data_IF_608569273443
#
_entry.id   IF_608569273443
#
_cell.length_a   1.000
_cell.length_b   1.000
_cell.length_c   1.000
_cell.angle_alpha   90.00
_cell.angle_beta   90.00
_cell.angle_gamma   90.00
#
_symmetry.space_group_name_H-M   'P 1'
#
loop_
_entity.id
_entity.type
_entity.pdbx_description
1 polymer ?
#
# COMPACT_ATOMS: atom_id res chain seq x y z
N UNK A 1 35.38 -77.53 -40.96
CA UNK A 1 33.35 -77.31 -40.89
C UNK A 1 32.52 -75.97 -41.45
N UNK A 2 31.95 -76.30 -42.59
CA UNK A 2 31.09 -76.06 -43.03
C UNK A 2 29.04 -75.65 -41.92
N UNK A 3 28.97 -75.10 -42.63
CA UNK A 3 26.96 -75.09 -42.47
C UNK A 3 26.82 -73.90 -41.71
N UNK A 4 25.95 -72.84 -42.06
CA UNK A 4 24.45 -72.05 -42.05
C UNK A 4 23.77 -72.85 -42.68
N UNK A 5 22.45 -73.52 -42.18
CA UNK A 5 21.38 -72.20 -42.17
C UNK A 5 20.70 -72.37 -41.02
N UNK A 6 19.43 -71.32 -40.96
CA UNK A 6 18.31 -70.61 -42.03
C UNK A 6 16.80 -70.81 -40.70
N UNK A 7 16.40 -70.25 -40.89
CA UNK A 7 15.05 -69.61 -40.74
C UNK A 7 13.90 -70.65 -39.22
N UNK A 8 13.33 -69.57 -39.06
CA UNK A 8 11.76 -69.47 -38.90
C UNK A 8 11.20 -68.44 -38.67
N UNK A 9 10.46 -67.11 -38.88
CA UNK A 9 9.25 -66.74 -38.50
C UNK A 9 8.56 -67.09 -37.50
N UNK A 10 7.88 -66.39 -36.00
CA UNK A 10 6.44 -66.58 -35.65
C UNK A 10 6.50 -65.09 -35.10
N UNK A 11 5.27 -64.51 -35.74
CA UNK A 11 4.77 -62.91 -35.05
C UNK A 11 3.58 -63.58 -34.00
N UNK A 12 4.16 -63.08 -33.13
CA UNK A 12 2.64 -62.86 -31.88
C UNK A 12 2.44 -61.22 -31.65
N UNK A 13 1.44 -60.80 -31.54
CA UNK A 13 1.11 -59.15 -31.35
C UNK A 13 0.06 -59.16 -30.05
N UNK A 14 0.24 -58.13 -29.58
CA UNK A 14 -0.61 -57.79 -28.23
C UNK A 14 -0.79 -58.02 -26.94
N UNK A 15 -0.10 -57.41 -26.03
CA UNK A 15 -1.15 -56.95 -24.55
C UNK A 15 -0.43 -55.95 -23.73
N UNK A 16 -0.20 -54.29 -24.56
CA UNK A 16 0.16 -53.32 -23.60
C UNK A 16 -0.75 -52.94 -23.03
N UNK A 17 -1.29 -53.63 -22.03
CA UNK A 17 -2.37 -53.05 -20.97
C UNK A 17 -1.78 -52.40 -19.89
N UNK A 18 -0.88 -51.06 -19.83
CA UNK A 18 -0.49 -50.22 -18.59
C UNK A 18 -1.77 -49.35 -18.34
N UNK A 19 -2.72 -49.71 -17.51
CA UNK A 19 -3.87 -48.80 -17.22
C UNK A 19 -2.73 -47.78 -16.65
N UNK A 20 -3.13 -46.31 -16.92
CA UNK A 20 -2.73 -44.94 -16.24
C UNK A 20 -3.87 -44.98 -15.51
N UNK A 21 -3.60 -45.10 -14.20
CA UNK A 21 -3.99 -44.67 -12.72
C UNK A 21 -4.04 -43.07 -13.39
N UNK A 22 -5.21 -42.39 -13.64
CA UNK A 22 -5.24 -41.45 -14.15
C UNK A 22 -5.77 -40.91 -12.43
N UNK A 23 -4.93 -40.00 -11.30
CA UNK A 23 -5.52 -39.97 -9.96
C UNK A 23 -6.56 -38.80 -10.34
N UNK A 24 -7.72 -38.93 -9.34
CA UNK A 24 -8.56 -37.71 -9.65
C UNK A 24 -8.65 -36.73 -10.05
N UNK A 25 -8.59 -35.71 -10.18
CA UNK A 25 -8.32 -34.27 -10.29
C UNK A 25 -8.72 -34.26 -8.90
N UNK A 26 -7.75 -33.27 -8.26
CA UNK A 26 -8.10 -32.56 -7.14
C UNK A 26 -9.26 -31.62 -7.19
N UNK A 27 -10.04 -31.79 -6.22
CA UNK A 27 -11.46 -30.73 -6.95
C UNK A 27 -10.43 -29.34 -6.42
N UNK A 28 -10.69 -28.39 -7.81
CA UNK A 28 -9.72 -27.21 -7.09
C UNK A 28 -10.69 -26.40 -6.66
N UNK A 29 -10.08 -26.45 -5.31
CA UNK A 29 -10.54 -24.97 -4.32
C UNK A 29 -10.81 -23.91 -5.56
N UNK A 30 -12.37 -23.63 -5.07
CA UNK A 30 -12.71 -21.98 -5.59
C UNK A 30 -11.40 -21.02 -5.28
N UNK A 31 -10.86 -20.55 -6.06
CA UNK A 31 -9.94 -19.25 -5.37
C UNK A 31 -10.60 -18.18 -4.62
N UNK A 32 -10.08 -17.80 -3.83
CA UNK A 32 -10.74 -16.48 -2.96
C UNK A 32 -11.56 -15.67 -4.40
N UNK A 33 -12.42 -15.12 -4.21
CA UNK A 33 -13.43 -14.13 -5.25
C UNK A 33 -12.16 -12.93 -5.42
N UNK A 34 -11.94 -13.03 -6.45
CA UNK A 34 -10.92 -11.53 -7.25
C UNK A 34 -12.06 -10.69 -6.98
N UNK A 35 -11.21 -9.73 -6.35
CA UNK A 35 -12.11 -8.25 -5.93
C UNK A 35 -12.85 -8.09 -7.72
N UNK A 36 -13.83 -7.21 -7.46
CA UNK A 36 -14.21 -6.49 -8.79
C UNK A 36 -13.32 -5.44 -9.13
N UNK A 37 -13.12 -5.18 -10.24
CA UNK A 37 -12.01 -4.90 -10.99
C UNK A 37 -12.30 -3.66 -10.52
N UNK A 38 -12.02 -2.51 -10.19
CA UNK A 38 -11.95 -1.00 -10.45
C UNK A 38 -11.89 -0.57 -11.57
N UNK A 39 -13.01 0.35 -12.01
CA UNK A 39 -13.22 1.03 -13.27
C UNK A 39 -12.04 2.20 -13.19
N UNK A 40 -11.73 2.64 -14.59
CA UNK A 40 -10.79 4.23 -14.70
C UNK A 40 -12.31 5.50 -14.31
N UNK A 41 -13.57 5.10 -13.84
CA UNK A 41 -14.02 5.64 -13.52
C UNK A 41 -14.30 5.92 -11.93
N UNK A 42 -13.22 4.86 -11.60
CA UNK A 42 -13.64 4.93 -10.29
C UNK A 42 -12.06 5.69 -9.35
N UNK A 43 -11.24 6.39 -10.28
CA UNK A 43 -10.07 7.53 -10.18
C UNK A 43 -10.55 8.52 -9.71
N UNK A 44 -10.53 8.94 -8.71
CA UNK A 44 -11.00 10.57 -8.18
C UNK A 44 -9.68 11.67 -8.61
N UNK A 45 -8.89 11.22 -8.50
CA UNK A 45 -7.55 12.23 -8.83
C UNK A 45 -6.27 11.94 -8.38
N UNK A 46 -5.32 12.37 -8.89
CA UNK A 46 -3.85 11.95 -8.18
C UNK A 46 -3.65 13.22 -6.99
N UNK A 47 -3.39 13.02 -5.49
CA UNK A 47 -3.61 13.51 -4.34
C UNK A 47 -1.50 13.94 -4.30
N UNK A 48 -1.62 15.49 -3.79
CA UNK A 48 -0.38 15.65 -3.55
C UNK A 48 -0.10 15.73 -1.74
N UNK A 49 0.63 15.35 -1.01
CA UNK A 49 0.66 15.16 0.34
C UNK A 49 1.91 16.04 0.82
N UNK A 50 1.82 17.22 1.39
CA UNK A 50 3.29 17.95 1.94
C UNK A 50 2.88 17.95 3.28
N UNK A 51 4.10 17.73 4.19
CA UNK A 51 4.15 17.71 5.56
C UNK A 51 5.53 18.22 5.81
N UNK A 52 5.50 19.07 6.86
CA UNK A 52 6.80 20.20 7.19
C UNK A 52 6.47 20.38 8.38
N UNK A 53 7.95 20.53 9.22
CA UNK A 53 7.71 20.72 10.63
C UNK A 53 7.91 19.17 11.39
N UNK A 54 8.38 18.70 10.87
CA UNK A 54 8.64 16.97 11.85
C UNK A 54 9.92 17.40 12.46
N UNK A 55 9.80 18.11 13.10
CA UNK A 55 10.86 18.24 14.45
C UNK A 55 10.56 19.34 15.37
N UNK A 56 11.75 19.81 16.34
CA UNK A 56 11.64 20.91 17.00
C UNK A 56 11.81 22.07 16.50
N UNK A 57 11.06 23.18 17.36
CA UNK A 57 11.24 24.66 17.14
C UNK A 57 10.25 24.92 15.88
N UNK A 58 9.22 24.42 15.20
CA UNK A 58 8.47 25.10 14.00
C UNK A 58 6.98 24.23 14.65
N UNK A 59 6.01 24.83 14.08
CA UNK A 59 4.86 24.40 14.04
C UNK A 59 4.43 23.07 13.01
N UNK A 60 4.52 21.98 13.51
CA UNK A 60 4.29 21.04 12.26
C UNK A 60 3.30 21.20 11.21
N UNK A 61 3.35 21.07 10.33
CA UNK A 61 2.10 21.64 9.32
C UNK A 61 1.69 20.53 8.04
N UNK A 62 0.95 20.04 7.83
CA UNK A 62 0.66 19.29 6.49
C UNK A 62 -0.86 19.98 5.53
N UNK A 63 -0.78 19.63 4.29
CA UNK A 63 -1.60 20.35 3.47
C UNK A 63 -1.48 18.66 2.21
N UNK A 64 -3.17 18.70 1.87
CA UNK A 64 -3.58 17.52 1.32
C UNK A 64 -3.86 18.57 0.07
N UNK A 65 -3.68 18.06 -1.08
CA UNK A 65 -4.54 19.03 -2.53
C UNK A 65 -4.08 17.78 -3.99
N UNK A 66 -5.58 17.86 -4.52
CA UNK A 66 -5.36 17.51 -5.35
C UNK A 66 -4.71 18.02 -7.29
N UNK A 67 -3.88 17.39 -7.89
CA UNK A 67 -3.30 18.41 -8.98
C UNK A 67 -3.60 17.53 -10.16
N UNK A 68 -3.42 17.89 -11.24
CA UNK A 68 -3.66 17.61 -12.37
C UNK A 68 -2.49 17.73 -12.79
N UNK A 69 -1.94 16.35 -13.94
CA UNK A 69 -0.57 17.02 -14.90
C UNK A 69 -0.77 17.89 -15.99
N UNK A 70 -0.19 18.72 -15.73
CA UNK A 70 -0.06 19.46 -17.35
C UNK A 70 0.99 19.37 -17.94
N UNK A 71 1.72 18.33 -17.92
CA UNK A 71 2.25 17.73 -18.85
C UNK A 71 2.69 15.93 -18.36
N UNK A 72 3.13 15.34 -19.13
CA UNK A 72 3.88 13.74 -19.65
C UNK A 72 4.51 13.92 -18.45
N UNK A 73 5.36 14.66 -17.73
CA UNK A 73 6.45 15.12 -16.70
C UNK A 73 5.48 16.02 -15.34
N UNK A 74 5.61 15.84 -14.68
CA UNK A 74 5.61 16.11 -13.28
C UNK A 74 6.36 17.22 -12.56
N UNK A 75 7.24 18.03 -13.47
CA UNK A 75 7.53 18.89 -12.45
C UNK A 75 7.02 20.16 -11.84
N UNK A 76 7.84 20.87 -10.93
CA UNK A 76 7.21 22.08 -10.01
C UNK A 76 6.33 23.06 -10.54
N UNK A 77 6.33 23.22 -11.74
CA UNK A 77 5.91 24.07 -12.66
C UNK A 77 5.12 23.83 -13.76
N UNK A 78 4.59 21.94 -13.64
CA UNK A 78 3.30 21.19 -14.31
C UNK A 78 2.32 20.45 -13.93
N UNK A 79 1.57 20.95 -12.20
CA UNK A 79 1.33 20.40 -11.82
C UNK A 79 0.09 21.68 -11.20
N UNK A 80 -1.23 21.36 -11.66
CA UNK A 80 -1.91 22.83 -11.51
C UNK A 80 -2.94 22.18 -10.25
N UNK A 81 -3.12 22.52 -9.00
CA UNK A 81 -3.86 22.52 -8.00
C UNK A 81 -5.48 22.18 -8.78
N UNK A 82 -6.09 21.52 -8.04
CA UNK A 82 -7.39 20.71 -9.18
C UNK A 82 -8.64 21.45 -7.72
N UNK A 83 -9.30 23.14 -8.03
CA UNK A 83 -9.55 23.39 -7.11
C UNK A 83 -11.28 22.73 -7.13
N UNK A 84 -11.47 21.74 -7.56
CA UNK A 84 -13.17 21.51 -8.08
C UNK A 84 -13.05 20.43 -7.54
N UNK A 85 -12.37 19.14 -7.08
CA UNK A 85 -12.65 17.79 -6.99
C UNK A 85 -13.99 17.56 -5.98
N UNK A 86 -14.55 18.65 -5.17
CA UNK A 86 -15.75 18.00 -4.41
C UNK A 86 -15.26 17.09 -3.30
N UNK A 87 -14.02 17.35 -3.03
CA UNK A 87 -13.31 16.14 -1.81
C UNK A 87 -11.95 17.66 -1.19
N UNK A 88 -12.73 17.89 0.00
CA UNK A 88 -11.51 18.84 0.31
C UNK A 88 -10.81 17.84 1.91
N UNK A 89 -9.29 18.42 1.94
CA UNK A 89 -8.75 18.08 3.09
C UNK A 89 -8.32 18.97 4.16
N UNK A 90 -8.15 18.66 5.31
CA UNK A 90 -7.95 19.83 6.11
C UNK A 90 -7.44 19.58 6.89
N UNK A 91 -6.16 19.39 7.57
CA UNK A 91 -5.13 19.15 8.14
C UNK A 91 -5.62 19.35 9.84
N UNK A 92 -6.06 18.11 10.39
CA UNK A 92 -6.46 18.44 12.39
C UNK A 92 -4.93 18.17 12.80
N UNK A 93 -3.77 17.54 12.22
CA UNK A 93 -2.55 16.57 13.63
C UNK A 93 -1.87 16.28 12.39
N UNK A 94 -0.35 16.67 13.18
CA UNK A 94 1.04 16.46 13.03
C UNK A 94 1.56 16.12 14.17
N UNK A 95 2.01 14.54 14.14
CA UNK A 95 2.77 14.15 15.33
C UNK A 95 3.93 13.19 15.14
N UNK A 96 4.77 13.30 15.76
CA UNK A 96 5.50 12.37 16.26
C UNK A 96 6.32 11.74 17.26
N UNK A 97 7.03 10.70 16.91
CA UNK A 97 7.07 9.48 18.18
C UNK A 97 8.02 8.97 17.89
N UNK A 98 9.00 9.36 18.56
CA UNK A 98 10.93 8.38 18.28
C UNK A 98 10.82 7.38 19.14
N UNK A 99 11.10 6.24 18.91
CA UNK A 99 11.76 5.33 19.18
C UNK A 99 13.10 5.24 19.40
N UNK A 100 13.69 5.81 20.46
CA UNK A 100 15.25 5.78 21.11
C UNK A 100 16.07 4.54 21.05
N UNK A 101 15.15 3.25 21.70
CA UNK A 101 15.93 1.91 21.10
C UNK A 101 16.05 1.67 19.93
N UNK A 102 14.78 1.97 18.72
CA UNK A 102 15.53 1.41 17.64
C UNK A 102 16.35 2.80 16.55
N UNK A 103 16.19 3.69 17.26
CA UNK A 103 16.89 4.95 16.31
C UNK A 103 15.59 5.28 15.50
N UNK A 104 14.16 4.76 15.70
CA UNK A 104 13.65 5.42 14.45
C UNK A 104 12.29 6.46 15.20
N UNK A 105 11.90 7.49 14.02
CA UNK A 105 11.26 8.13 13.75
C UNK A 105 9.88 7.66 13.12
N UNK A 106 8.35 8.09 13.96
CA UNK A 106 7.58 8.13 13.27
C UNK A 106 6.65 9.03 13.39
N UNK A 107 6.42 9.00 12.07
CA UNK A 107 5.29 10.56 11.52
C UNK A 107 4.18 10.34 11.42
N UNK A 108 2.96 10.95 12.21
CA UNK A 108 1.58 10.69 11.56
C UNK A 108 0.65 12.18 11.31
N UNK A 109 0.47 11.81 9.96
CA UNK A 109 -0.23 13.28 9.87
C UNK A 109 -1.86 12.88 9.84
N UNK A 110 -2.91 13.60 10.28
CA UNK A 110 -4.38 13.13 10.42
C UNK A 110 -5.17 14.45 9.55
N UNK A 111 -5.90 14.13 8.85
CA UNK A 111 -6.65 14.88 7.74
C UNK A 111 -7.97 14.27 8.16
N UNK A 112 -8.51 15.87 8.12
CA UNK A 112 -10.10 15.69 7.87
C UNK A 112 -10.99 15.80 6.49
N UNK A 113 -11.37 14.82 6.43
CA UNK A 113 -12.19 14.66 4.52
C UNK A 113 -13.67 15.19 5.31
N UNK A 114 -14.04 15.91 3.90
CA UNK A 114 -15.34 16.41 4.11
C UNK A 114 -15.57 16.51 2.12
N UNK A 115 -16.36 15.56 1.72
CA UNK A 115 -17.04 14.92 0.67
C UNK A 115 -18.22 16.21 0.02
N UNK A 116 -17.93 16.86 -0.43
CA UNK A 116 -18.93 18.09 -0.87
C UNK A 116 -19.29 17.49 -2.64
N UNK A 117 -18.87 16.66 -3.29
CA UNK A 117 -19.53 15.93 -4.53
C UNK A 117 -21.32 15.25 -4.06
N UNK A 118 -21.36 15.34 -5.21
CA UNK A 118 -23.36 14.14 -5.23
C UNK A 118 -22.41 13.16 -5.50
N UNK A 119 -21.50 12.17 -5.28
CA UNK A 119 -21.35 11.07 -5.28
C UNK A 119 -20.99 10.87 -3.93
N UNK A 120 -21.55 9.29 -3.43
CA UNK A 120 -21.23 8.72 -2.07
C UNK A 120 -19.61 8.03 -2.51
N UNK A 121 -18.94 8.03 -1.88
CA UNK A 121 -17.92 7.13 -1.90
C UNK A 121 -17.88 5.64 -1.17
N UNK A 122 -17.33 4.50 -1.40
CA UNK A 122 -17.56 3.37 -0.92
C UNK A 122 -16.29 3.00 -0.14
N UNK A 123 -15.20 3.19 -0.44
CA UNK A 123 -14.28 3.15 0.05
C UNK A 123 -12.69 3.66 -0.48
N UNK A 124 -12.78 5.03 -0.13
CA UNK A 124 -11.55 6.31 -0.56
C UNK A 124 -10.27 5.92 0.17
N UNK A 125 -9.61 5.11 -1.43
CA UNK A 125 -8.20 4.95 -0.95
C UNK A 125 -7.36 5.41 -1.95
N UNK A 126 -5.69 5.85 -0.73
CA UNK A 126 -5.08 6.15 -1.30
C UNK A 126 -4.26 5.51 -1.67
N UNK A 127 -3.63 4.75 -3.27
CA UNK A 127 -2.22 4.24 -3.61
C UNK A 127 -0.62 5.20 -3.97
N UNK A 128 0.03 4.48 -3.37
CA UNK A 128 0.87 5.57 -3.38
C UNK A 128 1.63 5.34 -4.33
N UNK A 129 1.80 6.21 -5.55
CA UNK A 129 2.37 6.51 -6.84
C UNK A 129 3.96 6.96 -6.89
N UNK A 130 4.70 6.52 -7.55
CA UNK A 130 6.16 6.73 -8.26
C UNK A 130 5.88 7.16 -9.49
N UNK A 131 6.64 8.21 -9.42
CA UNK A 131 6.55 9.07 -11.01
C UNK A 131 7.72 9.36 -11.46
N UNK A 132 8.14 8.64 -12.83
CA UNK A 132 9.44 9.11 -13.25
C UNK A 132 9.78 10.13 -13.52
N UNK A 133 11.36 10.78 -12.94
CA UNK A 133 11.75 12.23 -13.02
C UNK A 133 11.11 12.90 -12.10
N UNK A 134 9.76 12.57 -11.38
CA UNK A 134 9.12 12.93 -10.18
C UNK A 134 9.61 12.65 -8.72
N UNK A 135 9.55 11.61 -8.72
CA UNK A 135 9.58 11.15 -7.32
C UNK A 135 11.06 10.19 -6.97
N UNK A 136 11.54 10.47 -5.88
CA UNK A 136 13.19 10.44 -5.44
C UNK A 136 13.16 8.17 -5.57
N UNK A 137 14.15 7.96 -5.79
CA UNK A 137 14.58 6.13 -5.86
C UNK A 137 13.25 5.72 -6.13
N UNK A 138 12.29 5.53 -6.61
CA UNK A 138 11.10 4.83 -7.14
C UNK A 138 10.23 4.70 -6.13
N UNK A 139 10.19 5.66 -5.01
CA UNK A 139 9.01 5.77 -4.45
C UNK A 139 7.94 6.51 -4.19
N UNK A 140 7.04 6.68 -3.56
CA UNK A 140 6.16 7.78 -3.70
C UNK A 140 6.71 9.49 -3.01
N UNK A 141 7.36 9.61 -2.66
CA UNK A 141 8.46 10.66 -1.96
C UNK A 141 8.60 11.42 -3.41
N UNK A 142 8.40 12.88 -3.18
CA UNK A 142 8.84 13.59 -4.44
C UNK A 142 10.00 14.24 -4.15
N UNK A 143 9.98 15.14 -2.70
CA UNK A 143 11.23 15.70 -2.03
C UNK A 143 11.42 15.74 -0.57
N UNK A 144 12.17 15.76 -0.13
CA UNK A 144 13.03 15.76 1.44
C UNK A 144 13.74 16.97 1.84
N UNK A 145 13.42 17.40 2.79
CA UNK A 145 14.18 18.60 3.19
C UNK A 145 14.70 18.41 4.51
N UNK A 146 15.64 18.91 4.96
CA UNK A 146 16.32 18.79 6.15
C UNK A 146 15.84 20.08 7.06
N UNK A 147 15.64 19.37 8.46
CA UNK A 147 15.20 21.08 9.30
C UNK A 147 15.85 22.26 8.70
N UNK A 148 16.94 22.35 8.25
CA UNK A 148 17.80 23.79 7.51
C UNK A 148 17.22 24.12 6.18
N UNK A 149 16.46 23.52 5.46
CA UNK A 149 16.10 23.65 4.31
C UNK A 149 17.08 23.13 3.10
N UNK A 150 17.36 22.56 3.43
CA UNK A 150 18.38 21.79 2.36
C UNK A 150 17.56 20.46 1.67
N UNK A 151 18.29 20.17 0.63
CA UNK A 151 17.07 19.37 -0.29
C UNK A 151 17.99 17.55 -0.09
N UNK A 152 17.60 16.92 0.51
CA UNK A 152 18.01 15.31 0.82
C UNK A 152 17.57 14.51 -0.99
N UNK A 153 18.60 14.42 -1.35
CA UNK A 153 18.34 13.94 -3.19
C UNK A 153 18.90 12.88 -2.87
N UNK A 154 19.00 12.12 -2.13
CA UNK A 154 19.49 10.51 -2.10
C UNK A 154 18.44 9.30 -2.21
N UNK A 155 18.20 8.61 -3.19
CA UNK A 155 17.28 7.81 -3.24
C UNK A 155 17.48 7.03 -2.06
N UNK A 156 18.61 6.58 -1.35
CA UNK A 156 18.48 5.54 -0.26
C UNK A 156 17.74 6.67 0.70
N UNK A 157 17.48 7.15 0.51
CA UNK A 157 16.93 8.23 1.83
C UNK A 157 15.59 8.26 2.16
N UNK A 158 14.94 8.51 0.95
CA UNK A 158 13.27 8.24 0.28
C UNK A 158 12.97 7.08 0.62
N UNK A 159 14.12 5.55 0.08
CA UNK A 159 13.78 4.62 0.02
C UNK A 159 13.67 4.07 1.23
N UNK A 160 14.01 4.69 2.26
CA UNK A 160 14.36 4.33 3.64
C UNK A 160 13.15 4.94 4.63
N UNK A 161 11.97 5.67 3.77
CA UNK A 161 10.81 6.78 4.60
C UNK A 161 9.72 5.17 3.71
N UNK A 162 9.57 4.44 5.16
CA UNK A 162 8.70 3.46 5.42
C UNK A 162 7.40 3.97 5.66
N UNK A 163 6.32 3.16 4.87
CA UNK A 163 4.61 2.98 5.54
C UNK A 163 4.39 2.70 6.47
N UNK A 164 3.51 3.20 7.45
CA UNK A 164 3.01 2.40 8.72
C UNK A 164 2.04 2.90 8.99
N UNK A 165 1.35 2.32 10.04
CA UNK A 165 -0.05 3.00 10.79
C UNK A 165 0.33 4.25 11.22
N UNK A 166 -0.73 5.21 12.06
CA UNK A 166 -0.44 5.86 12.68
C UNK A 166 0.10 5.37 14.11
N UNK A 167 1.01 6.25 14.55
CA UNK A 167 1.97 5.12 16.07
C UNK A 167 1.57 6.22 17.00
N UNK A 168 1.49 5.57 18.47
CA UNK A 168 1.25 6.35 19.74
C UNK A 168 2.18 6.05 20.34
N UNK A 169 2.39 6.35 21.51
CA UNK A 169 2.78 5.83 22.71
C UNK A 169 2.09 5.26 23.70
N UNK A 170 2.09 3.79 24.27
CA UNK A 170 1.54 3.31 25.14
C UNK A 170 2.43 2.73 26.08
N UNK A 171 2.03 2.96 27.43
CA UNK A 171 3.01 2.69 28.56
C UNK A 171 4.51 3.10 28.08
N UNK A 172 5.43 2.12 28.34
CA UNK A 172 6.40 2.16 27.61
C UNK A 172 6.92 1.40 25.93
N UNK A 173 5.99 1.01 25.14
CA UNK A 173 6.06 1.27 23.82
C UNK A 173 5.42 2.12 23.07
N UNK A 174 5.96 1.72 21.70
CA UNK A 174 5.48 2.67 20.51
C UNK A 174 4.05 1.23 20.35
N UNK A 175 3.04 1.75 19.63
CA UNK A 175 1.71 0.75 19.21
C UNK A 175 1.26 1.39 18.32
N UNK A 176 0.62 0.93 17.21
CA UNK A 176 -0.37 1.21 16.60
C UNK A 176 -1.28 1.60 17.47
N UNK A 177 -1.63 2.99 16.89
CA UNK A 177 -2.94 3.31 17.65
C UNK A 177 -4.16 2.75 16.50
N UNK A 178 -5.12 2.47 17.04
CA UNK A 178 -6.56 2.08 16.24
C UNK A 178 -7.12 2.68 15.84
N UNK A 179 -7.23 4.12 16.44
CA UNK A 179 -8.02 5.28 15.71
C UNK A 179 -7.17 6.09 14.35
N UNK A 180 -6.38 5.56 14.24
CA UNK A 180 -5.26 5.87 13.14
C UNK A 180 -4.65 4.92 12.22
N UNK A 181 -5.35 3.50 12.47
CA UNK A 181 -4.61 2.74 11.57
C UNK A 181 -5.34 2.37 9.93
N UNK A 182 -4.77 3.26 9.19
CA UNK A 182 -5.18 3.54 7.93
C UNK A 182 -4.40 2.77 7.02
N UNK A 183 -2.88 2.29 7.34
CA UNK A 183 -2.38 1.80 6.60
C UNK A 183 -3.12 0.57 5.64
N UNK A 184 -3.20 0.82 4.21
CA UNK A 184 -3.74 -0.05 3.19
C UNK A 184 -2.40 -0.98 2.38
N UNK A 185 -2.07 -2.28 2.73
CA UNK A 185 -1.34 -2.95 1.63
C UNK A 185 -2.05 -3.55 0.75
N UNK A 186 -1.70 -3.42 -0.33
CA UNK A 186 -2.49 -4.31 -1.64
C UNK A 186 -1.57 -5.02 -2.33
N UNK A 187 -1.89 -6.37 -3.05
CA UNK A 187 -1.13 -7.71 -3.74
C UNK A 187 -0.89 -6.90 -4.53
N UNK A 188 0.34 -7.49 -5.66
CA UNK A 188 1.12 -7.02 -6.83
C UNK A 188 -0.25 -7.01 -8.02
N UNK A 189 -1.26 -7.77 -8.17
CA UNK A 189 -2.27 -7.46 -8.86
C UNK A 189 -3.15 -6.30 -9.11
N UNK A 190 -3.23 -6.04 -7.86
CA UNK A 190 -4.49 -4.61 -7.69
C UNK A 190 -3.61 -3.71 -8.06
N UNK A 191 -2.16 -3.29 -7.56
CA UNK A 191 -1.15 -2.44 -7.72
C UNK A 191 -1.27 -2.04 -9.32
N UNK A 192 -1.15 -3.40 -10.18
CA UNK A 192 -0.67 -3.38 -11.95
C UNK A 192 -2.35 -3.15 -12.26
N UNK A 193 -3.66 -3.79 -11.95
CA UNK A 193 -4.83 -3.10 -12.13
C UNK A 193 -4.71 -1.73 -12.26
N UNK A 194 -4.79 -0.98 -10.67
CA UNK A 194 -4.76 0.68 -10.86
C UNK A 194 -3.51 1.26 -11.61
N UNK A 195 -2.28 0.76 -11.95
CA UNK A 195 -1.56 1.58 -12.48
C UNK A 195 -2.56 1.37 -14.43
N UNK A 196 -2.94 0.40 -14.50
CA UNK A 196 -3.52 0.15 -16.30
C UNK A 196 -4.35 1.29 -15.94
N UNK A 197 -5.19 1.17 -14.72
CA UNK A 197 -6.22 2.14 -14.94
C UNK A 197 -5.63 3.65 -14.90
N UNK A 198 -4.80 4.32 -13.92
CA UNK A 198 -4.38 5.54 -14.16
C UNK A 198 -3.66 5.95 -15.59
N UNK A 199 -2.84 5.06 -15.87
CA UNK A 199 -2.51 4.97 -17.34
C UNK A 199 -3.38 5.19 -18.46
N UNK A 200 -5.00 5.04 -18.16
CA UNK A 200 -6.26 5.44 -19.12
C UNK A 200 -6.68 6.75 -18.92
N UNK A 201 -6.59 7.47 -17.37
CA UNK A 201 -6.86 8.78 -17.70
C UNK A 201 -6.53 9.70 -18.83
N UNK A 202 -6.96 10.86 -18.82
CA UNK A 202 -6.62 11.93 -19.40
C UNK A 202 -6.87 13.43 -19.09
N UNK A 203 -5.29 13.58 -18.44
CA UNK A 203 -3.52 13.05 -19.44
C UNK A 203 -3.54 11.97 -18.20
N UNK A 204 -3.04 10.59 -18.91
CA UNK A 204 -2.43 9.83 -18.76
C UNK A 204 -1.62 9.88 -17.25
N UNK A 205 -1.53 9.06 -16.23
CA UNK A 205 -0.68 8.92 -15.27
C UNK A 205 0.67 8.35 -15.90
N UNK A 206 1.57 8.37 -15.90
CA UNK A 206 2.53 7.96 -16.41
C UNK A 206 3.61 7.62 -15.37
N UNK A 207 3.52 6.82 -14.30
CA UNK A 207 4.18 6.19 -13.24
C UNK A 207 3.62 4.68 -12.65
N UNK A 208 4.88 4.11 -12.02
CA UNK A 208 4.14 3.12 -11.11
C UNK A 208 2.94 3.31 -9.90
N UNK A 209 2.30 2.30 -9.86
CA UNK A 209 1.49 2.21 -8.33
C UNK A 209 2.00 1.23 -7.59
N UNK A 210 2.52 1.55 -5.96
CA UNK A 210 3.01 0.93 -4.93
C UNK A 210 2.25 -0.19 -4.50
N UNK A 211 2.93 -0.92 -3.79
CA UNK A 211 1.50 -2.35 -3.41
C UNK A 211 1.19 -1.24 -1.96
N UNK A 212 1.47 -0.19 -1.29
CA UNK A 212 0.52 0.40 -0.05
C UNK A 212 0.08 1.84 -0.58
N UNK A 213 -0.42 2.06 0.64
CA UNK A 213 -1.66 3.33 0.59
C UNK A 213 -1.83 3.54 1.44
N UNK A 214 -2.91 4.24 2.03
CA UNK A 214 -4.18 4.47 3.39
C UNK A 214 -5.83 4.82 2.97
N UNK A 215 -6.14 4.64 3.70
CA UNK A 215 -8.03 4.37 3.27
C UNK A 215 -8.41 5.12 4.48
N UNK A 216 -9.44 6.11 3.83
CA UNK A 216 -10.29 6.86 4.57
C UNK A 216 -11.13 6.27 5.20
N UNK A 217 -11.71 7.13 6.40
CA UNK A 217 -12.80 6.48 7.05
C UNK A 217 -14.08 7.70 7.66
N UNK A 218 -15.41 7.01 7.75
CA UNK A 218 -15.91 8.26 8.05
C UNK A 218 -15.96 8.40 9.40
N UNK A 219 -16.19 9.75 10.37
CA UNK A 219 -16.30 9.76 11.61
C UNK A 219 -16.72 8.39 12.49
N UNK A 220 -17.61 7.17 12.21
CA UNK A 220 -18.08 6.52 12.68
C UNK A 220 -17.27 5.02 12.52
N UNK A 221 -15.91 5.10 11.75
CA UNK A 221 -14.90 4.42 11.55
C UNK A 221 -15.77 3.38 10.71
N UNK A 222 -16.27 3.55 9.89
CA UNK A 222 -16.81 2.75 8.73
C UNK A 222 -15.65 3.57 7.94
N UNK A 223 -16.16 2.93 6.28
CA UNK A 223 -15.80 3.32 5.30
C UNK A 223 -16.07 4.13 3.98
N UNK A 224 -17.60 4.14 4.37
CA UNK A 224 -18.30 4.93 3.15
C UNK A 224 -18.26 6.02 3.28
N UNK A 225 -18.20 6.88 2.68
CA UNK A 225 -18.45 8.52 2.90
C UNK A 225 -19.59 8.84 2.21
N UNK A 226 -20.41 9.69 2.41
CA UNK A 226 -21.77 9.85 2.06
C UNK A 226 -21.66 10.89 0.70
N UNK A 227 -22.70 11.17 -0.09
CA UNK A 227 -22.27 12.32 -0.95
C UNK A 227 -22.74 13.47 0.01
N UNK A 228 -22.10 14.71 -0.54
CA UNK A 228 -23.08 15.75 0.09
C UNK A 228 -24.06 16.48 -0.64
N UNK A 229 -24.39 17.65 -0.46
CA UNK A 229 -25.69 18.24 -1.46
C UNK A 229 -25.09 19.60 -1.71
N UNK A 230 -25.14 20.00 -3.00
CA UNK A 230 -24.53 21.44 -3.62
C UNK A 230 -23.58 21.84 -3.33
N UNK A 231 -22.48 21.13 -3.20
CA UNK A 231 -21.17 21.84 -2.84
C UNK A 231 -21.00 22.08 -1.54
N UNK A 232 -21.72 21.54 -0.32
CA UNK A 232 -21.63 21.53 0.86
C UNK A 232 -21.88 20.16 1.24
N UNK A 233 -21.42 19.81 2.40
CA UNK A 233 -21.20 18.57 3.32
C UNK A 233 -21.52 19.20 4.63
N UNK A 234 -23.19 18.99 4.83
CA UNK A 234 -23.74 19.70 6.26
C UNK A 234 -23.66 18.80 7.34
N UNK A 235 -23.76 17.47 7.09
CA UNK A 235 -24.39 16.04 7.81
C UNK A 235 -22.50 15.68 7.93
N UNK A 236 -22.76 14.63 9.52
CA UNK A 236 -21.24 13.99 9.46
C UNK A 236 -21.18 12.73 8.66
N UNK A 237 -21.95 11.98 8.00
CA UNK A 237 -22.32 11.29 7.01
C UNK A 237 -20.62 11.71 5.60
N UNK A 238 -21.10 12.52 5.33
CA UNK A 238 -20.17 13.19 4.37
C UNK A 238 -18.90 13.65 4.57
N UNK A 239 -18.61 13.35 6.30
CA UNK A 239 -17.10 13.74 6.60
C UNK A 239 -16.53 12.30 6.94
N UNK A 240 -15.37 12.55 7.20
CA UNK A 240 -14.16 11.73 7.40
C UNK A 240 -13.25 11.89 7.65
N UNK A 241 -12.14 10.90 8.29
CA UNK A 241 -10.75 11.11 8.25
C UNK A 241 -9.39 9.98 7.61
N UNK A 242 -8.35 10.68 7.50
CA UNK A 242 -7.55 9.79 7.21
C UNK A 242 -6.13 9.88 7.77
N UNK A 243 -5.65 8.84 7.92
CA UNK A 243 -4.10 9.09 8.24
C UNK A 243 -3.40 8.12 7.47
N UNK A 244 -1.85 9.31 7.72
CA UNK A 244 -0.87 8.44 6.83
C UNK A 244 0.36 8.61 8.05
N UNK A 245 0.59 7.46 7.62
CA UNK A 245 1.93 7.11 8.80
C UNK A 245 3.07 6.46 7.99
N UNK A 246 4.63 7.48 8.75
CA UNK A 246 5.53 6.91 7.84
C UNK A 246 6.46 7.02 8.46
N UNK A 247 7.59 5.74 8.69
CA UNK A 247 8.90 5.91 9.67
C UNK A 247 9.63 5.96 8.53
N UNK A 248 11.07 6.33 9.19
CA UNK A 248 12.30 6.49 9.10
C UNK A 248 13.24 6.70 10.44
N UNK A 249 14.66 5.63 9.70
CA UNK A 249 15.65 6.09 10.81
C UNK A 249 16.34 7.53 11.04
N UNK A 250 16.66 7.62 12.01
CA UNK A 250 17.27 8.91 13.23
C UNK A 250 18.81 9.26 13.01
N UNK A 251 19.21 9.96 11.92
CA UNK A 251 20.35 10.42 11.78
C UNK A 251 21.10 11.31 13.03
N UNK A 252 21.99 11.58 13.09
CA UNK A 252 22.68 12.58 14.05
C UNK A 252 23.90 13.34 13.27
N UNK A 253 24.23 14.55 13.12
CA UNK A 253 23.12 15.57 14.11
C UNK A 253 21.25 15.74 13.86
N UNK A 254 20.54 15.93 14.57
CA UNK A 254 19.31 15.67 14.42
C UNK A 254 18.57 16.58 13.37
N UNK A 255 19.81 17.76 13.05
CA UNK A 255 19.01 18.88 11.79
C UNK A 255 19.09 17.58 10.43
N UNK A 256 19.94 16.46 10.35
CA UNK A 256 20.02 16.37 8.61
C UNK A 256 18.74 14.96 8.83
N UNK A 257 18.05 14.76 9.49
CA UNK A 257 16.62 13.87 9.41
C UNK A 257 15.52 15.02 9.34
N UNK A 258 14.75 14.02 8.14
CA UNK A 258 13.70 14.77 6.96
C UNK A 258 12.84 15.37 8.01
N UNK A 259 12.59 16.97 7.76
CA UNK A 259 12.00 17.98 8.39
C UNK A 259 10.85 17.93 7.51
N UNK A 260 11.08 18.01 6.11
CA UNK A 260 9.72 18.23 5.73
C UNK A 260 9.76 17.25 4.43
N UNK A 261 8.27 16.89 3.90
CA UNK A 261 8.78 15.55 2.70
C UNK A 261 7.33 15.83 1.52
N UNK A 262 7.32 15.64 1.19
CA UNK A 262 5.95 15.25 -0.27
C UNK A 262 5.75 14.06 -0.94
N UNK A 263 4.35 13.78 -0.71
CA UNK A 263 4.09 12.58 -1.13
C UNK A 263 3.25 12.75 -2.63
N UNK A 264 2.84 11.39 -3.13
CA UNK A 264 2.01 11.13 -4.29
C UNK A 264 1.09 10.12 -3.99
N UNK A 265 -0.27 10.12 -4.17
CA UNK A 265 -1.09 9.16 -4.41
C UNK A 265 -2.29 8.84 -5.26
N UNK A 266 -2.56 8.02 -5.97
CA UNK A 266 -3.54 8.41 -6.26
C UNK A 266 -4.75 7.94 -5.71
N UNK A 267 -6.40 8.44 -5.75
CA UNK A 267 -7.20 8.33 -5.30
C UNK A 267 -8.15 7.57 -5.69
N UNK A 268 -8.19 6.49 -5.21
CA UNK A 268 -9.55 5.81 -6.49
C UNK A 268 -10.90 5.38 -4.89
N UNK A 269 -11.90 5.16 -5.51
CA UNK A 269 -12.82 4.48 -4.82
C UNK A 269 -13.17 3.23 -5.20
N UNK A 270 -13.03 2.06 -3.92
CA UNK A 270 -12.81 0.94 -4.23
C UNK A 270 -14.05 0.38 -3.66
N UNK A 271 -14.40 -0.73 -3.86
CA UNK A 271 -15.60 -2.00 -3.46
C UNK A 271 -15.20 -2.13 -2.14
N UNK A 272 -14.31 -2.78 -2.03
CA UNK A 272 -13.68 -3.68 -1.38
C UNK A 272 -12.55 -2.87 0.19
N UNK A 273 -13.60 -3.33 0.98
CA UNK A 273 -13.36 -3.26 2.38
C UNK A 273 -11.96 -4.15 3.13
N UNK A 274 -11.23 -3.52 3.53
CA UNK A 274 -9.62 -4.47 4.27
C UNK A 274 -9.43 -3.93 5.38
N UNK A 275 -8.29 -4.34 6.03
CA UNK A 275 -7.75 -4.25 7.20
C UNK A 275 -6.45 -4.86 7.00
N UNK A 276 -4.98 -4.04 7.08
CA UNK A 276 -3.85 -4.34 7.37
C UNK A 276 -3.23 -5.04 8.41
N UNK A 277 -2.70 -6.26 8.46
CA UNK A 277 -2.13 -7.06 9.48
C UNK A 277 -0.45 -6.27 9.29
N UNK A 278 -0.13 -5.33 10.01
CA UNK A 278 1.55 -5.30 9.53
C UNK A 278 2.38 -5.85 11.31
N UNK A 279 3.62 -5.61 10.79
CA UNK A 279 4.59 -6.28 11.87
C UNK A 279 4.46 -5.54 13.15
N UNK A 280 4.25 -4.18 12.93
CA UNK A 280 3.96 -3.20 14.50
C UNK A 280 2.53 -3.55 14.77
N UNK A 281 1.34 -3.98 14.78
CA UNK A 281 0.06 -4.40 15.01
C UNK A 281 -0.13 -5.25 15.45
N UNK A 282 -1.34 -5.83 16.40
CA UNK A 282 -1.33 -6.53 17.48
C UNK A 282 -2.68 -7.36 16.25
N UNK A 283 -2.12 -8.78 16.01
CA UNK A 283 -3.26 -9.50 15.21
C UNK A 283 -4.86 -9.69 15.88
N UNK A 284 -4.68 -9.54 16.78
CA UNK A 284 -6.34 -9.41 17.40
C UNK A 284 -7.11 -7.89 17.37
N UNK A 285 -6.48 -6.97 17.43
CA UNK A 285 -6.92 -5.83 17.27
C UNK A 285 -7.19 -5.77 15.59
N UNK A 286 -6.28 -5.71 14.73
CA UNK A 286 -6.85 -5.73 13.52
C UNK A 286 -7.97 -6.70 12.83
N UNK A 287 -8.24 -7.81 13.37
CA UNK A 287 -9.27 -8.82 14.09
C UNK A 287 -10.56 -8.24 13.93
N UNK A 288 -10.24 -7.38 15.05
CA UNK A 288 -11.55 -6.73 15.90
C UNK A 288 -12.16 -5.37 14.67
N UNK A 289 -10.72 -4.62 14.38
CA UNK A 289 -11.12 -3.69 13.34
C UNK A 289 -11.81 -4.22 11.89
N UNK A 290 -11.41 -5.15 11.54
CA UNK A 290 -12.11 -5.87 10.16
C UNK A 290 -13.33 -6.38 10.35
N UNK A 291 -13.64 -6.85 11.49
CA UNK A 291 -14.51 -7.52 12.38
C UNK A 291 -15.99 -6.15 12.29
N UNK A 292 -15.34 -4.90 12.72
CA UNK A 292 -16.13 -3.69 12.77
C UNK A 292 -16.43 -2.99 11.78
N UNK A 293 -15.82 -3.10 10.79
CA UNK A 293 -16.30 -2.87 9.07
C UNK A 293 -17.18 -3.75 8.32
N UNK A 294 -16.96 -4.84 8.67
CA UNK A 294 -18.26 -6.31 8.13
C UNK A 294 -17.43 -7.28 8.65
N UNK A 295 -18.58 -8.38 8.93
CA UNK A 295 -17.80 -9.97 9.05
C UNK A 295 -17.03 -10.62 8.16
N UNK A 296 -17.14 -10.02 6.57
CA UNK A 296 -16.85 -10.45 5.49
C UNK A 296 -15.45 -9.64 5.18
N UNK A 297 -14.94 -8.31 6.04
CA UNK A 297 -14.03 -7.74 5.46
C UNK A 297 -12.34 -8.92 5.47
N UNK A 298 -11.88 -8.09 4.23
CA UNK A 298 -10.65 -8.78 4.39
C UNK A 298 -9.48 -8.21 5.20
N UNK A 299 -8.97 -9.08 5.79
CA UNK A 299 -7.56 -9.08 6.05
C UNK A 299 -6.19 -9.13 5.10
N UNK A 300 -5.28 -8.29 4.89
CA UNK A 300 -4.49 -8.28 4.50
C UNK A 300 -3.02 -8.50 5.10
N UNK A 301 -2.41 -9.38 4.71
CA UNK A 301 -1.33 -10.28 6.12
C UNK A 301 -0.12 -9.74 5.25
N UNK A 302 0.89 -9.19 5.80
CA UNK A 302 1.86 -9.13 5.24
C UNK A 302 2.74 -8.99 6.39
N UNK A 303 4.25 -9.93 5.88
CA UNK A 303 4.69 -10.82 6.66
C UNK A 303 4.74 -12.37 7.30
N UNK A 304 5.22 -12.48 8.80
CA UNK A 304 4.42 -13.83 9.40
C UNK A 304 3.43 -13.87 10.18
N UNK A 305 2.83 -12.76 10.63
CA UNK A 305 2.02 -12.35 11.52
C UNK A 305 0.77 -13.05 11.35
N UNK A 306 0.62 -14.48 11.81
CA UNK A 306 -0.49 -15.34 11.52
C UNK A 306 -1.69 -14.74 12.42
N UNK A 307 -2.43 -14.48 11.94
CA UNK A 307 -4.15 -13.90 11.66
C UNK A 307 -4.63 -15.47 11.61
N UNK A 308 -4.93 -16.23 12.29
CA UNK A 308 -4.74 -17.62 12.49
C UNK A 308 -6.33 -17.77 12.83
N UNK A 309 -7.06 -17.05 13.21
CA UNK A 309 -8.34 -17.24 13.91
C UNK A 309 -9.35 -17.00 13.33
N UNK A 310 -9.00 -16.34 11.65
CA UNK A 310 -10.07 -15.93 10.87
C UNK A 310 -10.06 -16.75 9.93
N UNK A 311 -11.66 -16.87 8.51
CA UNK A 311 -11.20 -18.24 8.03
C UNK A 311 -10.20 -17.49 6.69
N UNK A 312 -9.81 -18.55 6.63
CA UNK A 312 -8.72 -18.23 5.45
C UNK A 312 -9.21 -17.08 3.74
N UNK A 313 -10.51 -17.61 3.50
CA UNK A 313 -11.60 -17.05 2.50
C UNK A 313 -11.33 -15.39 2.47
N UNK A 314 -11.31 -14.85 4.05
CA UNK A 314 -10.84 -13.13 4.33
C UNK A 314 -9.19 -12.86 3.91
N UNK A 315 -8.75 -13.84 4.48
CA UNK A 315 -6.84 -13.50 4.25
C UNK A 315 -6.35 -13.26 3.02
N UNK A 316 -5.72 -12.16 2.64
CA UNK A 316 -4.62 -11.86 1.96
C UNK A 316 -3.20 -11.60 1.99
N UNK A 317 -2.64 -12.58 1.52
CA UNK A 317 -1.46 -12.64 1.83
C UNK A 317 -0.47 -12.60 1.07
N UNK A 318 0.50 -11.67 1.35
CA UNK A 318 1.97 -10.81 0.38
C UNK A 318 2.82 -11.56 1.62
N UNK A 319 3.86 -11.76 1.05
CA UNK A 319 5.37 -12.47 1.10
C UNK A 319 6.35 -10.90 1.37
N UNK A 320 6.07 -10.02 0.46
CA UNK A 320 6.95 -9.05 0.26
C UNK A 320 6.07 -7.47 -0.39
N UNK A 321 6.30 -6.48 0.34
CA UNK A 321 5.36 -5.73 0.17
C UNK A 321 6.33 -4.37 -1.18
N UNK A 322 6.10 -4.11 -1.98
CA UNK A 322 7.02 -3.15 -2.86
C UNK A 322 6.74 -1.89 -2.62
N UNK A 323 7.63 -1.09 -1.74
CA UNK A 323 7.77 0.25 -1.75
C UNK A 323 8.54 1.23 -2.60
N UNK A 324 9.40 0.63 -3.41
CA UNK A 324 10.19 1.58 -4.50
C UNK A 324 10.37 0.71 -5.55
N UNK A 325 10.39 1.37 -6.42
CA UNK A 325 10.91 0.93 -8.19
C UNK A 325 9.89 -0.02 -8.84
N UNK A 326 10.56 0.01 -10.27
CA UNK A 326 9.28 -0.35 -11.19
C UNK A 326 8.62 -1.98 -10.80
N UNK A 327 7.61 -2.21 -11.22
CA UNK A 327 7.12 -3.66 -10.84
C UNK A 327 8.19 -5.05 -11.46
N UNK A 328 8.24 -4.81 -12.28
CA UNK A 328 9.35 -5.73 -13.22
C UNK A 328 11.01 -5.63 -12.73
N UNK A 329 11.29 -4.62 -11.95
CA UNK A 329 12.55 -4.34 -11.51
C UNK A 329 12.53 -3.45 -9.82
N UNK A 330 12.22 -4.42 -8.92
CA UNK A 330 11.59 -3.42 -7.75
C UNK A 330 13.39 -3.71 -7.12
N UNK A 331 13.26 -1.75 -6.56
CA UNK A 331 14.04 -1.39 -5.47
C UNK A 331 14.13 -1.68 -4.04
N UNK A 332 13.09 -1.73 -3.62
CA UNK A 332 13.02 -1.78 -2.39
C UNK A 332 11.62 -2.47 -1.80
N UNK A 333 11.67 -3.59 -0.43
CA UNK A 333 10.75 -4.14 -0.18
C UNK A 333 10.47 -4.19 1.51
N UNK A 334 9.15 -3.55 1.56
CA UNK A 334 8.85 -3.18 3.13
C UNK A 334 8.71 -5.28 3.21
N UNK A 335 10.14 -5.51 3.87
CA UNK A 335 9.81 -6.85 4.64
C UNK A 335 10.29 -8.04 4.25
N UNK A 336 10.31 -9.27 5.09
CA UNK A 336 10.16 -10.43 4.16
C UNK A 336 9.94 -11.60 5.87
N UNK A 337 9.02 -12.85 5.27
CA UNK A 337 8.46 -13.73 6.44
C UNK A 337 9.96 -14.54 6.45
N UNK A 338 11.20 -14.34 6.77
CA UNK A 338 11.88 -15.29 7.02
C UNK A 338 11.82 -17.26 8.12
N UNK A 339 11.39 -17.75 6.89
CA UNK A 339 11.10 -18.95 7.65
C UNK A 339 9.90 -19.21 7.79
N UNK A 340 9.09 -18.65 7.13
CA UNK A 340 7.79 -19.20 6.20
C UNK A 340 7.70 -20.15 5.11
N UNK A 341 7.31 -21.53 5.64
CA UNK A 341 6.99 -22.23 4.00
C UNK A 341 6.61 -21.61 3.34
N UNK A 342 5.28 -20.70 3.21
CA UNK A 342 4.82 -19.74 2.58
C UNK A 342 5.13 -18.71 1.53
N UNK A 343 6.49 -18.25 2.31
CA UNK A 343 6.95 -17.51 1.70
C UNK A 343 8.25 -17.70 1.16
N UNK A 344 8.68 -18.78 0.76
CA UNK A 344 9.59 -19.59 0.45
C UNK A 344 9.90 -19.49 -1.16
N UNK A 345 10.46 -18.33 -1.66
CA UNK A 345 11.34 -18.53 -3.00
C UNK A 345 10.92 -16.99 -3.69
N UNK A 346 11.60 -16.08 -4.41
CA UNK A 346 11.25 -15.32 -5.93
C UNK A 346 12.33 -14.16 -5.16
N UNK A 347 12.71 -13.78 -4.56
CA UNK A 347 13.36 -12.86 -3.86
C UNK A 347 14.95 -12.23 -3.45
N UNK A 348 15.72 -11.30 -4.03
CA UNK A 348 17.08 -11.39 -4.01
C UNK A 348 16.87 -10.42 -1.62
N UNK A 349 17.82 -11.18 -1.68
CA UNK A 349 17.72 -10.50 0.03
C UNK A 349 18.64 -8.60 0.25
N UNK A 350 19.50 -8.74 -0.69
CA UNK A 350 19.97 -7.11 -1.01
C UNK A 350 18.72 -6.38 -0.61
N UNK A 351 17.88 -6.16 -1.67
CA UNK A 351 16.46 -5.36 -1.89
C UNK A 351 15.91 -5.10 -0.84
N UNK A 352 16.11 -5.87 0.50
CA UNK A 352 15.32 -5.78 2.00
C UNK A 352 15.86 -4.64 2.53
N UNK A 353 14.82 -3.79 3.25
CA UNK A 353 14.90 -2.91 4.33
C UNK A 353 15.03 -3.79 5.62
N UNK A 354 15.83 -4.39 6.16
CA UNK A 354 16.41 -4.82 7.12
C UNK A 354 15.84 -4.01 8.56
N UNK A 355 15.49 -2.80 8.58
CA UNK A 355 15.10 -1.74 9.58
C UNK A 355 13.55 -1.99 9.65
N UNK A 356 12.68 -2.72 8.75
CA UNK A 356 11.38 -2.79 9.45
C UNK A 356 11.32 -3.90 10.56
N UNK A 357 11.70 -5.08 10.36
CA UNK A 357 11.93 -6.21 11.40
C UNK A 357 13.09 -6.64 12.48
N UNK A 358 13.87 -5.22 13.31
CA UNK A 358 14.18 -5.12 14.15
C UNK A 358 13.45 -4.46 15.34
#
# INVERSE_FOLDING_TARGET
>A
MKFRPASLLLTAALLSGCGQFQAPAEPSTPGPPVPGKPTSEDIVGLLEIKIEGIGEGAPAKAEARFISPTSLKLTDQSSTAVTDTGLNFTRTRVAFVDDETQGTRYVTSVFDLSNTTDRAFANLTLYAVSIPGTTLGGTAVRNIFDALGNAITSPERAQGMLPTHGMRFEGRGIQVSPTNADLQVFMPEEAAAMKTQAAALTPPLNGDVLEYGFVARNLSGGRSIAAGSAGVCSVDACKGTFTIGYKFLKESPRNVNPWAFTLYFVVADETDTRVTVSSEDDPAAAITRANALSPTSQLAVFGTNTATTVANSRIRWTCTLRTAGPAESPAKYLGFASGSTTCNGVWTTSNWNDFYWR
#
